data_IF_381678240604
#
_entry.id   IF_381678240604
#
_cell.length_a   1.000
_cell.length_b   1.000
_cell.length_c   1.000
_cell.angle_alpha   90.00
_cell.angle_beta   90.00
_cell.angle_gamma   90.00
#
_symmetry.space_group_name_H-M   'P 1'
#
loop_
_entity.id
_entity.type
_entity.pdbx_description
1 polymer ?
#
# COMPACT_ATOMS: atom_id res chain seq x y z
N UNK A 1 -1.67 -5.84 1.14
CA UNK A 1 -0.92 -6.74 1.23
C UNK A 1 -0.89 -7.66 2.72
N UNK A 2 -1.39 -8.61 2.93
CA UNK A 2 -1.46 -9.42 4.53
C UNK A 2 -0.12 -9.51 5.32
N UNK A 3 -0.12 -9.24 6.30
CA UNK A 3 0.87 -9.52 7.34
C UNK A 3 1.82 -10.17 7.21
N UNK A 4 2.75 -10.30 7.67
CA UNK A 4 3.62 -11.50 8.01
C UNK A 4 3.29 -12.46 9.31
N UNK A 5 4.01 -13.68 9.19
CA UNK A 5 3.78 -14.63 10.03
C UNK A 5 3.67 -13.97 11.15
N UNK A 6 5.04 -13.19 11.61
CA UNK A 6 5.08 -13.04 12.98
C UNK A 6 3.72 -11.58 13.39
N UNK A 7 3.34 -10.89 12.43
CA UNK A 7 2.82 -9.68 12.82
C UNK A 7 1.22 -10.48 12.92
N UNK A 8 0.72 -11.59 12.47
CA UNK A 8 -0.88 -12.37 12.54
C UNK A 8 -1.02 -12.50 13.85
N UNK A 9 0.00 -12.74 14.75
CA UNK A 9 -0.66 -13.12 15.97
C UNK A 9 -0.49 -11.80 17.07
N UNK A 10 0.38 -11.12 16.70
CA UNK A 10 0.38 -9.94 17.48
C UNK A 10 -0.51 -8.71 16.90
N UNK A 11 -0.88 -8.40 15.82
CA UNK A 11 -1.99 -7.02 15.01
C UNK A 11 -2.77 -8.04 14.38
N UNK A 12 -3.80 -9.41 14.29
CA UNK A 12 -4.99 -9.45 14.19
C UNK A 12 -4.89 -9.35 12.72
N UNK A 13 -4.23 -9.77 11.81
CA UNK A 13 -4.41 -9.99 10.14
C UNK A 13 -4.36 -8.22 9.77
N UNK A 14 -3.69 -7.17 10.23
CA UNK A 14 -2.96 -6.24 9.90
C UNK A 14 -2.62 -6.25 8.18
N UNK A 15 -2.93 -5.37 7.89
CA UNK A 15 -2.88 -5.62 6.42
C UNK A 15 -1.41 -3.87 5.74
N UNK A 16 -1.00 -3.91 4.54
CA UNK A 16 -0.52 -2.63 4.27
C UNK A 16 -1.01 -2.64 3.04
N UNK A 17 -1.49 -1.40 2.40
CA UNK A 17 -1.23 -0.84 0.91
C UNK A 17 -0.69 -1.10 -0.13
N UNK A 18 0.46 -0.58 0.07
CA UNK A 18 1.84 -0.75 -0.44
C UNK A 18 2.57 -1.01 0.36
N UNK A 19 3.48 -1.86 -0.07
CA UNK A 19 5.28 -2.69 1.07
C UNK A 19 5.96 -2.39 -0.75
N UNK A 20 7.30 -1.35 -0.40
CA UNK A 20 8.34 -1.10 -1.29
C UNK A 20 9.48 -1.50 -0.65
N UNK A 21 10.26 -2.83 -1.65
CA UNK A 21 11.65 -2.86 -1.14
C UNK A 21 13.04 -2.15 -1.98
N UNK A 22 13.60 -1.49 -1.42
CA UNK A 22 14.95 -0.88 -2.39
C UNK A 22 16.24 -1.83 -2.01
N UNK A 23 16.78 -1.83 -3.25
CA UNK A 23 17.60 -2.84 -3.59
C UNK A 23 19.21 -2.88 -2.42
N UNK A 24 19.05 -1.32 -1.81
CA UNK A 24 19.91 -0.95 -0.79
C UNK A 24 19.48 -1.84 0.72
N UNK A 25 18.15 -2.72 0.69
CA UNK A 25 18.01 -3.44 2.12
C UNK A 25 17.23 -2.44 2.64
N UNK A 26 16.47 -1.59 2.09
CA UNK A 26 15.31 -0.38 2.44
C UNK A 26 13.65 -1.28 2.39
N UNK A 27 12.58 -1.29 3.63
CA UNK A 27 11.62 -0.96 3.52
C UNK A 27 10.81 -0.10 3.74
N UNK A 28 9.97 0.20 2.81
CA UNK A 28 8.90 1.19 2.60
C UNK A 28 7.30 0.68 3.18
N UNK A 29 6.86 1.19 4.01
CA UNK A 29 5.14 0.67 4.20
C UNK A 29 4.00 1.94 4.17
N UNK A 30 3.51 2.22 3.00
CA UNK A 30 2.37 3.03 2.65
C UNK A 30 1.25 2.55 3.25
N UNK A 31 0.10 3.93 3.70
CA UNK A 31 -0.93 3.53 3.60
C UNK A 31 -1.85 4.69 3.45
N UNK A 32 -2.77 4.51 2.32
CA UNK A 32 -3.87 5.34 1.43
C UNK A 32 -4.99 5.52 2.68
N UNK A 33 -4.97 7.32 2.60
CA UNK A 33 -6.52 7.18 3.01
C UNK A 33 -6.83 8.07 2.07
N UNK A 34 -8.42 7.95 2.09
CA UNK A 34 -8.69 9.05 1.29
C UNK A 34 -10.09 9.85 1.99
N UNK A 35 -10.21 9.77 3.19
CA UNK A 35 -11.46 10.55 4.29
C UNK A 35 -10.45 10.79 5.52
N UNK A 36 -10.88 11.44 6.11
CA UNK A 36 -10.26 12.27 7.49
C UNK A 36 -11.07 11.32 8.21
N UNK A 37 -12.35 10.34 8.11
CA UNK A 37 -13.19 9.10 8.72
C UNK A 37 -12.03 7.67 8.90
N UNK A 38 -11.82 7.62 7.87
CA UNK A 38 -10.94 6.85 7.32
C UNK A 38 -9.46 6.69 7.82
N UNK A 39 -8.41 7.74 8.06
CA UNK A 39 -7.29 8.23 8.53
C UNK A 39 -7.55 7.64 10.28
N UNK A 40 -8.29 8.24 10.85
CA UNK A 40 -8.85 8.52 12.20
C UNK A 40 -9.73 6.92 12.17
N UNK A 41 -9.89 6.08 11.53
CA UNK A 41 -10.60 4.90 11.78
C UNK A 41 -9.52 4.01 12.67
N UNK A 42 -10.30 2.95 13.56
CA UNK A 42 -9.67 2.17 14.82
C UNK A 42 -8.72 1.12 14.11
N UNK A 43 -8.64 1.06 12.96
CA UNK A 43 -7.66 0.45 12.29
C UNK A 43 -5.74 0.81 12.55
N UNK A 44 -5.33 0.02 12.98
CA UNK A 44 -3.66 0.19 13.71
C UNK A 44 -2.80 0.25 12.38
N UNK A 45 -2.00 0.88 12.22
CA UNK A 45 -1.20 0.94 11.37
C UNK A 45 0.62 0.97 12.40
N UNK A 46 0.52 -0.43 11.39
CA UNK A 46 2.05 -0.82 12.51
C UNK A 46 3.49 -0.30 11.24
N UNK A 47 2.85 -0.04 10.30
CA UNK A 47 4.60 0.65 9.46
C UNK A 47 5.34 -0.57 9.42
N UNK A 48 5.76 -1.30 8.98
CA UNK A 48 6.47 -2.88 9.59
C UNK A 48 8.10 -2.71 8.83
N UNK A 49 8.08 -1.60 7.88
CA UNK A 49 9.34 -1.77 7.19
C UNK A 49 10.39 -0.11 8.00
N UNK A 50 11.33 0.01 7.27
CA UNK A 50 12.04 0.79 8.15
C UNK A 50 11.67 2.66 8.06
N UNK A 51 10.67 2.71 6.66
CA UNK A 51 9.85 3.66 6.98
C UNK A 51 8.62 3.68 7.08
N UNK A 52 7.70 4.51 7.44
CA UNK A 52 6.23 4.25 7.21
C UNK A 52 6.40 5.66 6.23
N UNK A 53 4.93 5.74 5.65
CA UNK A 53 4.15 6.71 4.60
C UNK A 53 2.72 7.18 4.94
N UNK A 54 2.28 7.48 5.53
CA UNK A 54 0.64 8.01 4.82
C UNK A 54 0.64 8.76 3.36
N UNK A 55 0.15 8.24 2.58
CA UNK A 55 -0.61 8.73 1.31
C UNK A 55 -1.90 9.42 0.97
N UNK A 56 -1.72 11.13 1.22
CA UNK A 56 -3.12 11.78 1.31
C UNK A 56 -3.02 12.67 0.44
N UNK A 57 -4.58 13.35 -0.11
CA UNK A 57 -4.87 13.88 -0.41
C UNK A 57 -4.39 15.27 0.49
N UNK A 58 -4.82 16.78 0.07
CA UNK A 58 -4.21 18.00 1.04
C UNK A 58 -5.02 18.60 1.79
N UNK A 59 -6.33 18.25 1.55
CA UNK A 59 -7.13 18.33 2.16
C UNK A 59 -7.52 17.61 3.43
N UNK A 60 -7.23 16.50 3.66
CA UNK A 60 -6.92 15.83 4.46
C UNK A 60 -5.53 16.23 5.27
N UNK A 61 -4.77 16.00 4.92
CA UNK A 61 -2.97 16.20 5.49
C UNK A 61 -4.06 17.40 6.40
N UNK A 62 -3.81 18.73 5.64
CA UNK A 62 -4.27 20.12 6.38
C UNK A 62 -5.22 19.73 7.95
N UNK A 63 -6.09 18.85 7.34
CA UNK A 63 -7.27 18.62 8.97
C UNK A 63 -6.25 17.37 10.16
N UNK A 64 -5.20 16.60 9.33
CA UNK A 64 -4.86 15.82 10.42
C UNK A 64 -3.38 15.99 10.58
N UNK A 65 -2.60 16.73 10.11
CA UNK A 65 -1.00 16.82 9.99
C UNK A 65 -0.82 16.96 11.89
N UNK A 66 -1.58 16.80 12.87
CA UNK A 66 -0.94 17.75 13.44
C UNK A 66 -1.28 16.13 14.78
N UNK A 67 -2.04 14.61 14.12
CA UNK A 67 -2.48 13.73 14.64
C UNK A 67 -1.25 12.41 13.79
N UNK A 68 -0.19 13.38 12.75
CA UNK A 68 0.49 12.11 12.20
C UNK A 68 2.01 11.92 13.12
N UNK A 69 2.23 10.13 13.50
CA UNK A 69 3.29 10.31 14.29
C UNK A 69 4.60 10.80 13.47
N UNK A 70 5.54 11.47 14.29
CA UNK A 70 6.44 12.67 14.55
C UNK A 70 7.70 12.03 13.20
N UNK A 71 7.97 10.40 13.42
CA UNK A 71 8.06 9.51 12.61
C UNK A 71 7.86 8.98 11.48
N UNK A 72 6.65 9.20 10.92
CA UNK A 72 5.80 9.14 9.63
C UNK A 72 6.05 10.44 8.48
N UNK A 73 6.41 9.50 7.39
CA UNK A 73 5.89 10.82 6.69
C UNK A 73 4.67 10.68 5.92
N UNK A 74 4.94 11.59 4.95
CA UNK A 74 3.62 11.62 4.15
C UNK A 74 4.05 12.12 2.62
N UNK A 75 3.34 11.43 2.07
CA UNK A 75 3.14 12.50 0.68
C UNK A 75 1.42 13.04 0.47
N UNK A 76 1.66 13.62 -0.64
CA UNK A 76 0.13 13.79 -1.14
C UNK A 76 0.15 14.05 -2.51
N UNK A 77 -1.12 13.80 -2.81
CA UNK A 77 -1.47 12.81 -4.34
C UNK A 77 -2.31 14.60 -4.65
N UNK A 78 -1.93 14.90 -5.56
CA UNK A 78 -2.56 16.17 -6.43
C UNK A 78 -3.04 15.34 -7.67
N UNK A 79 -4.31 15.40 -7.90
CA UNK A 79 -4.71 15.02 -9.55
C UNK A 79 -6.17 15.92 -10.17
N UNK A 80 -5.56 17.12 -10.64
CA UNK A 80 -6.45 18.23 -10.71
C UNK A 80 -6.97 17.33 -12.05
N UNK A 81 -8.59 17.74 -12.41
CA UNK A 81 -9.30 17.49 -13.71
C UNK A 81 -8.25 17.14 -15.08
N UNK A 82 -8.71 16.40 -15.46
CA UNK A 82 -7.73 16.52 -17.21
C UNK A 82 -6.31 16.57 -17.02
N UNK A 83 -5.93 15.84 -16.21
CA UNK A 83 -4.15 16.17 -15.66
C UNK A 83 -4.19 14.54 -15.19
N UNK A 84 -2.74 14.20 -15.49
CA UNK A 84 -1.95 12.81 -15.25
C UNK A 84 -1.94 12.80 -13.58
N UNK A 85 -1.79 14.22 -12.99
CA UNK A 85 -1.88 14.73 -11.37
C UNK A 85 0.02 14.15 -11.19
N UNK A 86 0.59 13.99 -9.51
CA UNK A 86 1.46 14.09 -9.05
C UNK A 86 1.25 13.79 -7.70
N UNK A 87 2.78 13.16 -6.95
CA UNK A 87 3.28 13.29 -5.89
C UNK A 87 3.68 13.92 -5.29
N UNK A 88 4.12 14.17 -3.70
CA UNK A 88 4.69 15.66 -3.29
C UNK A 88 5.10 15.01 -1.83
N UNK A 89 6.45 14.73 -1.85
CA UNK A 89 6.94 14.28 -0.13
C UNK A 89 6.72 15.56 0.33
N UNK A 90 5.99 15.97 1.48
CA UNK A 90 5.64 16.83 2.00
C UNK A 90 6.53 16.92 3.34
N UNK A 91 6.24 15.06 4.30
CA UNK A 91 7.15 15.71 5.21
C UNK A 91 7.92 13.78 5.16
N UNK A 92 9.20 13.91 5.57
CA UNK A 92 10.12 13.18 5.76
C UNK A 92 9.86 12.06 6.47
N UNK A 93 9.80 10.62 6.84
CA UNK A 93 10.08 10.17 7.80
C UNK A 93 11.39 9.70 8.70
N UNK A 94 11.26 9.53 9.85
CA UNK A 94 12.37 8.89 10.04
C UNK A 94 12.53 7.37 10.55
N UNK A 95 13.80 6.83 10.27
CA UNK A 95 14.21 5.09 10.19
C UNK A 95 13.46 4.77 11.35
N UNK A 96 12.95 4.09 11.83
CA UNK A 96 11.95 2.65 12.42
C UNK A 96 12.60 1.39 12.38
N UNK A 97 13.08 0.79 13.81
CA UNK A 97 12.74 -0.67 13.67
C UNK A 97 11.46 -1.45 13.11
N UNK A 98 12.63 -2.32 12.28
CA UNK A 98 11.43 -3.19 11.92
C UNK A 98 11.02 -4.00 12.47
N UNK A 99 9.42 -4.21 12.37
CA UNK A 99 8.82 -4.90 13.39
C UNK A 99 8.73 -6.63 12.76
N UNK A 100 9.27 -7.20 11.82
CA UNK A 100 9.65 -7.96 11.36
C UNK A 100 10.85 -8.76 10.30
N UNK A 101 11.34 -9.40 10.36
CA UNK A 101 12.66 -9.95 9.82
C UNK A 101 12.61 -9.56 8.20
N UNK A 102 13.86 -9.34 7.48
CA UNK A 102 13.69 -9.31 5.94
C UNK A 102 12.73 -10.40 5.15
N UNK A 103 13.55 -11.66 5.28
CA UNK A 103 13.07 -13.07 4.64
C UNK A 103 11.38 -13.02 5.26
N UNK A 104 11.08 -12.19 6.18
CA UNK A 104 9.46 -12.56 6.44
C UNK A 104 8.43 -11.40 5.42
N UNK A 105 9.02 -10.34 5.37
CA UNK A 105 8.94 -8.93 4.67
C UNK A 105 8.76 -9.77 3.08
N UNK A 106 9.81 -9.88 2.67
CA UNK A 106 10.69 -10.82 1.10
C UNK A 106 9.55 -11.91 0.89
N UNK A 107 9.37 -12.61 1.54
CA UNK A 107 8.09 -13.84 1.74
C UNK A 107 6.48 -13.28 1.70
N UNK A 108 6.22 -12.39 2.17
CA UNK A 108 4.97 -11.56 1.97
C UNK A 108 4.94 -10.66 0.90
N UNK A 109 5.88 -10.60 0.52
CA UNK A 109 5.90 -9.31 -1.17
C UNK A 109 5.68 -10.56 -2.21
N UNK A 110 6.60 -11.67 -1.61
CA UNK A 110 6.63 -12.49 -3.24
C UNK A 110 4.86 -13.51 -3.04
N UNK A 111 4.38 -13.60 -1.97
CA UNK A 111 3.10 -14.31 -1.98
C UNK A 111 1.92 -13.40 -2.63
N UNK A 112 2.07 -11.64 -2.27
CA UNK A 112 1.23 -10.95 -2.98
C UNK A 112 1.24 -11.06 -4.49
N UNK A 113 2.61 -11.21 -4.88
CA UNK A 113 3.08 -10.79 -6.53
C UNK A 113 2.55 -12.11 -7.16
N UNK A 114 2.72 -13.65 -6.21
CA UNK A 114 1.73 -14.38 -6.70
C UNK A 114 0.19 -14.52 -7.58
N UNK A 115 -0.47 -13.98 -5.65
CA UNK A 115 -1.97 -13.83 -6.04
C UNK A 115 -2.31 -12.61 -7.11
N UNK A 116 -1.21 -11.49 -7.05
CA UNK A 116 -2.23 -10.56 -8.58
C UNK A 116 -1.92 -11.60 -9.90
N UNK A 117 -0.68 -11.79 -10.16
CA UNK A 117 -0.27 -13.10 -11.04
C UNK A 117 -1.36 -13.85 -11.59
N UNK A 118 -2.12 -14.60 -10.41
CA UNK A 118 -2.90 -15.43 -10.62
C UNK A 118 -4.18 -14.61 -10.92
N UNK A 119 -4.57 -13.50 -10.75
CA UNK A 119 -5.82 -12.49 -10.95
C UNK A 119 -5.69 -12.28 -12.27
N UNK A 120 -4.36 -12.07 -12.58
CA UNK A 120 -3.85 -11.22 -13.87
C UNK A 120 -4.48 -12.54 -15.05
N UNK A 121 -3.98 -13.62 -15.37
CA UNK A 121 -3.73 -14.46 -15.41
C UNK A 121 -5.26 -14.88 -15.44
N UNK A 122 -6.35 -15.20 -14.64
CA UNK A 122 -7.87 -15.61 -14.73
C UNK A 122 -8.33 -14.45 -15.81
N UNK A 123 -7.96 -13.01 -15.53
CA UNK A 123 -8.54 -12.04 -16.30
C UNK A 123 -8.56 -12.06 -18.01
N UNK A 124 -6.84 -12.29 -18.44
CA UNK A 124 -7.18 -12.61 -19.60
C UNK A 124 -7.57 -14.09 -20.34
N UNK A 125 -7.48 -15.01 -19.12
CA UNK A 125 -8.38 -16.07 -20.21
C UNK A 125 -9.53 -15.83 -20.22
N UNK A 126 -10.62 -14.70 -19.18
CA UNK A 126 -11.57 -14.40 -19.16
C UNK A 126 -11.80 -13.51 -21.16
N UNK A 127 -11.27 -12.58 -21.00
CA UNK A 127 -11.26 -11.85 -22.17
C UNK A 127 -11.12 -12.71 -23.00
N UNK A 128 -9.94 -13.60 -23.87
CA UNK A 128 -9.78 -14.76 -24.61
C UNK A 128 -10.94 -15.74 -25.02
N UNK A 129 -11.90 -16.45 -23.63
CA UNK A 129 -13.04 -16.79 -24.20
C UNK A 129 -14.04 -15.78 -24.57
N UNK A 130 -14.49 -14.52 -24.29
CA UNK A 130 -15.12 -14.03 -24.64
C UNK A 130 -15.10 -13.27 -26.08
N UNK A 131 -13.62 -13.16 -26.68
CA UNK A 131 -13.21 -12.92 -27.58
C UNK A 131 -14.11 -13.89 -28.81
N UNK A 132 -13.55 -15.33 -28.15
CA UNK A 132 -13.35 -15.75 -29.15
C UNK A 132 -15.15 -16.74 -29.24
N UNK A 133 -15.74 -16.12 -28.09
CA UNK A 133 -17.37 -16.10 -28.43
C UNK A 133 -18.36 -15.14 -29.62
N UNK A 134 -17.59 -14.36 -29.47
CA UNK A 134 -17.89 -13.34 -30.64
C UNK A 134 -17.48 -13.70 -31.90
N UNK A 135 -16.26 -13.86 -32.07
CA UNK A 135 -16.00 -14.56 -33.39
C UNK A 135 -17.47 -15.42 -33.67
N UNK A 136 -17.38 -16.38 -33.16
CA UNK A 136 -18.22 -17.87 -33.27
C UNK A 136 -19.67 -16.91 -33.73
N UNK A 137 -20.22 -16.20 -33.35
CA UNK A 137 -21.81 -15.85 -33.38
C UNK A 137 -21.76 -14.47 -34.52
N UNK A 138 -20.44 -14.62 -35.15
CA UNK A 138 -20.53 -13.45 -36.64
C UNK A 138 -20.17 -14.17 -37.47
#
# INVERSE_FOLDING_TARGET
MAAPRELVNKYHRERVDLLMYESTGIWKCFEIKNTVSDFRSSAKHSFWGDYGYYILNADIYSKVKDEIPDDIGVWLVYKPENSKGWMECVKRPKKRKRLCSHESLMFALMQAMSREYKKYRKNLEKENKTKKNKIKKR
#
